data_IF_230826896961
#
_entry.id   IF_230826896961
#
_cell.length_a   1.000
_cell.length_b   1.000
_cell.length_c   1.000
_cell.angle_alpha   90.00
_cell.angle_beta   90.00
_cell.angle_gamma   90.00
#
_symmetry.space_group_name_H-M   'P 1'
#
loop_
_entity.id
_entity.type
_entity.pdbx_description
1 polymer ?
#
# COMPACT_ATOMS: atom_id res chain seq x y z
N UNK A 1 -13.96 -32.28 19.49
CA UNK A 1 -14.77 -31.29 20.31
C UNK A 1 -13.96 -30.03 20.24
N UNK A 2 -14.41 -28.56 20.05
CA UNK A 2 -13.92 -27.52 19.58
C UNK A 2 -14.22 -26.40 21.17
N UNK A 3 -12.72 -25.81 21.01
CA UNK A 3 -12.85 -25.08 22.34
C UNK A 3 -13.56 -23.92 22.79
N UNK A 4 -14.09 -22.87 23.19
CA UNK A 4 -14.63 -21.87 23.41
C UNK A 4 -13.82 -20.65 22.29
N UNK A 5 -14.30 -20.23 21.59
CA UNK A 5 -13.58 -19.12 20.23
C UNK A 5 -13.20 -19.99 19.03
N UNK A 6 -13.30 -21.32 19.13
CA UNK A 6 -13.02 -21.75 18.13
C UNK A 6 -14.05 -22.66 17.07
N UNK A 7 -14.36 -21.73 16.60
CA UNK A 7 -15.94 -21.90 15.44
C UNK A 7 -15.35 -22.01 14.31
N UNK A 8 -15.14 -23.34 13.44
CA UNK A 8 -14.73 -23.18 12.65
C UNK A 8 -15.00 -22.82 11.20
N UNK A 9 -16.27 -21.71 11.16
CA UNK A 9 -16.79 -20.98 10.37
C UNK A 9 -15.75 -19.17 10.51
N UNK A 10 -14.97 -19.00 11.75
CA UNK A 10 -14.63 -18.03 12.08
C UNK A 10 -13.09 -18.61 11.67
N UNK A 11 -12.62 -19.64 12.00
CA UNK A 11 -11.50 -20.14 11.76
C UNK A 11 -11.54 -20.41 10.02
N UNK A 12 -12.34 -20.57 9.38
CA UNK A 12 -11.74 -20.44 7.81
C UNK A 12 -11.49 -18.93 7.21
N UNK A 13 -12.35 -18.03 8.23
CA UNK A 13 -12.52 -16.93 7.23
C UNK A 13 -11.24 -16.21 8.17
N UNK A 14 -10.65 -16.56 9.00
CA UNK A 14 -9.63 -16.31 9.41
C UNK A 14 -8.21 -16.35 8.49
N UNK A 15 -8.28 -17.73 8.45
CA UNK A 15 -7.54 -18.68 7.23
C UNK A 15 -7.65 -17.70 5.52
N UNK A 16 -8.64 -17.37 5.52
CA UNK A 16 -8.97 -16.42 4.35
C UNK A 16 -8.28 -15.12 4.93
N UNK A 17 -8.42 -14.56 5.67
CA UNK A 17 -8.02 -13.01 5.77
C UNK A 17 -6.50 -13.31 5.90
N UNK A 18 -5.89 -13.91 6.38
CA UNK A 18 -4.43 -14.37 6.49
C UNK A 18 -3.84 -14.44 4.76
N UNK A 19 -4.88 -15.14 3.90
CA UNK A 19 -4.09 -15.05 2.17
C UNK A 19 -4.28 -13.67 2.03
N UNK A 20 -5.28 -12.66 2.20
CA UNK A 20 -5.27 -11.53 1.88
C UNK A 20 -3.99 -10.86 2.53
N UNK A 21 -3.46 -11.03 3.79
CA UNK A 21 -3.13 -10.14 4.59
C UNK A 21 -1.65 -10.44 3.68
N UNK A 22 -1.34 -11.89 3.15
CA UNK A 22 0.08 -12.07 2.50
C UNK A 22 0.14 -11.69 0.69
N UNK A 23 -1.22 -11.27 0.08
CA UNK A 23 -1.21 -10.59 -1.03
C UNK A 23 -1.11 -8.96 -0.77
N UNK A 24 -1.13 -8.67 0.26
CA UNK A 24 -1.67 -7.34 0.41
C UNK A 24 0.34 -6.87 1.06
N UNK A 25 0.82 -7.93 1.88
CA UNK A 25 2.38 -7.77 1.66
C UNK A 25 3.12 -8.27 0.53
N UNK A 26 3.31 -8.56 -0.26
CA UNK A 26 3.73 -9.28 -1.70
C UNK A 26 3.41 -7.94 -2.28
N UNK A 27 2.18 -7.50 -2.48
CA UNK A 27 1.63 -6.00 -3.51
C UNK A 27 2.40 -4.59 -3.02
N UNK A 28 2.77 -4.52 -1.58
CA UNK A 28 3.64 -3.55 -0.92
C UNK A 28 4.78 -3.48 -1.02
N UNK A 29 5.50 -4.99 -1.30
CA UNK A 29 6.74 -5.31 -1.48
C UNK A 29 7.20 -4.51 -2.82
N UNK A 30 6.37 -5.09 -3.94
CA UNK A 30 6.32 -4.85 -5.49
C UNK A 30 5.82 -3.72 -5.21
N UNK A 31 5.42 -2.89 -4.29
CA UNK A 31 5.38 -1.19 -4.73
C UNK A 31 6.43 -0.64 -4.44
N UNK A 32 7.57 -1.09 -3.20
CA UNK A 32 8.73 -0.45 -2.89
C UNK A 32 9.80 -0.27 -4.24
N UNK A 33 9.44 -2.05 -4.56
CA UNK A 33 10.81 -2.40 -5.60
C UNK A 33 10.62 -1.50 -7.19
N UNK A 34 9.40 -1.13 -7.37
CA UNK A 34 9.04 -0.40 -8.30
C UNK A 34 9.35 1.23 -7.83
N UNK A 35 9.37 1.46 -7.54
CA UNK A 35 9.38 2.91 -6.77
C UNK A 35 11.06 3.12 -6.82
N UNK A 36 11.41 2.10 -6.02
CA UNK A 36 13.02 2.24 -6.04
C UNK A 36 13.71 2.43 -7.61
N UNK A 37 12.71 1.62 -8.55
CA UNK A 37 13.17 1.87 -9.93
C UNK A 37 13.14 3.10 -10.82
N UNK A 38 11.95 3.67 -9.90
CA UNK A 38 11.64 4.79 -10.60
C UNK A 38 12.64 5.83 -9.83
N UNK A 39 13.11 6.11 -8.77
CA UNK A 39 13.74 6.75 -7.97
C UNK A 39 15.20 6.61 -8.73
N UNK A 40 15.62 5.39 -9.11
CA UNK A 40 16.80 5.71 -9.92
C UNK A 40 16.86 6.34 -10.88
N UNK A 41 15.69 5.66 -12.18
CA UNK A 41 15.39 6.01 -12.93
C UNK A 41 15.53 8.29 -12.86
N UNK A 42 14.53 8.68 -12.27
CA UNK A 42 14.53 9.77 -11.98
C UNK A 42 16.37 10.85 -11.60
N UNK A 43 17.10 9.98 -10.68
CA UNK A 43 18.04 10.64 -10.93
C UNK A 43 19.07 10.80 -11.86
N UNK A 44 18.69 9.82 -12.81
CA UNK A 44 19.47 9.46 -14.00
C UNK A 44 19.07 10.82 -15.27
N UNK A 45 17.97 11.06 -15.18
CA UNK A 45 17.41 12.24 -15.46
C UNK A 45 17.23 13.11 -15.47
N UNK A 46 17.43 13.27 -13.86
CA UNK A 46 17.83 15.10 -13.24
C UNK A 46 16.61 15.10 -12.77
N UNK A 47 15.87 14.94 -12.50
CA UNK A 47 14.34 14.77 -12.00
C UNK A 47 13.66 14.60 -10.53
N UNK A 48 13.34 15.45 -9.96
CA UNK A 48 12.90 15.90 -8.53
C UNK A 48 12.46 14.02 -8.42
N UNK A 49 12.63 13.71 -7.32
CA UNK A 49 11.79 12.18 -7.05
C UNK A 49 10.26 12.31 -6.32
N UNK A 50 10.63 13.34 -5.80
CA UNK A 50 8.91 13.47 -4.79
C UNK A 50 8.43 14.23 -6.28
N UNK A 51 6.57 13.69 -6.38
CA UNK A 51 5.55 14.61 -6.99
C UNK A 51 4.61 14.48 -6.75
N UNK A 52 4.23 15.86 -5.76
CA UNK A 52 2.56 15.72 -4.95
C UNK A 52 1.58 15.79 -6.13
N UNK A 53 2.04 16.40 -7.22
CA UNK A 53 0.50 16.23 -8.03
C UNK A 53 0.41 15.01 -8.53
N UNK A 54 0.79 13.70 -9.04
CA UNK A 54 1.31 12.38 -9.13
C UNK A 54 0.65 11.96 -7.87
N UNK A 55 0.80 11.84 -6.65
CA UNK A 55 0.37 11.37 -5.35
C UNK A 55 -1.35 11.45 -5.28
N UNK A 56 -1.32 12.87 -5.90
CA UNK A 56 -2.99 13.55 -5.30
C UNK A 56 -3.61 12.58 -6.69
N UNK A 57 -3.59 12.83 -7.96
CA UNK A 57 -3.89 12.08 -8.73
C UNK A 57 -4.20 10.97 -8.77
N UNK A 58 -3.49 9.73 -8.31
CA UNK A 58 -3.19 8.63 -7.55
C UNK A 58 -4.38 8.28 -6.68
N UNK A 59 -4.74 9.13 -5.82
CA UNK A 59 -5.55 9.28 -4.23
C UNK A 59 -7.16 8.76 -5.17
N UNK A 60 -6.63 10.27 -5.81
CA UNK A 60 -8.47 10.88 -6.78
C UNK A 60 -8.73 9.46 -7.59
N UNK A 61 -7.94 8.88 -7.99
CA UNK A 61 -8.23 8.01 -9.34
C UNK A 61 -8.81 6.51 -8.66
N UNK A 62 -8.28 6.53 -7.10
CA UNK A 62 -8.35 5.34 -6.67
C UNK A 62 -9.55 4.81 -5.89
N UNK A 63 -9.77 6.35 -5.78
CA UNK A 63 -10.97 6.93 -4.82
C UNK A 63 -12.03 6.68 -5.97
N UNK A 64 -12.16 7.37 -7.28
CA UNK A 64 -12.98 6.99 -8.50
C UNK A 64 -13.38 5.40 -8.64
N UNK A 65 -12.24 4.55 -8.53
CA UNK A 65 -12.15 3.33 -8.64
C UNK A 65 -12.25 2.31 -7.76
N UNK A 66 -12.65 2.44 -6.71
CA UNK A 66 -13.42 1.84 -5.51
C UNK A 66 -14.62 1.66 -5.20
N UNK A 67 -14.71 0.20 -5.10
CA UNK A 67 -16.26 -0.27 -5.40
C UNK A 67 -16.28 -0.86 -4.28
N UNK A 68 -15.63 -1.21 -3.20
CA UNK A 68 -15.76 -1.82 -1.91
C UNK A 68 -15.89 -1.00 -0.88
N UNK A 69 -16.11 -1.65 0.20
CA UNK A 69 -16.46 -1.42 1.51
C UNK A 69 -15.57 -0.37 2.31
N UNK A 70 -14.52 -0.32 1.49
CA UNK A 70 -13.40 0.92 2.03
C UNK A 70 -13.96 2.43 1.75
N UNK A 71 -13.64 2.80 3.07
CA UNK A 71 -14.49 4.31 2.97
C UNK A 71 -13.79 5.38 2.33
N UNK A 72 -14.18 6.37 1.37
CA UNK A 72 -13.49 7.19 1.07
C UNK A 72 -12.51 7.43 1.90
N UNK A 73 -12.67 8.02 2.70
CA UNK A 73 -11.46 8.57 4.08
C UNK A 73 -10.79 7.88 4.84
N UNK A 74 -11.60 6.12 4.65
CA UNK A 74 -10.01 5.37 5.02
C UNK A 74 -9.10 5.48 3.78
N UNK A 75 -9.55 5.08 2.33
CA UNK A 75 -9.10 4.86 1.48
C UNK A 75 -7.52 6.35 1.41
N UNK A 76 -7.96 7.45 1.46
CA UNK A 76 -7.77 8.76 2.01
C UNK A 76 -6.20 8.44 2.67
N UNK A 77 -6.54 8.06 4.05
CA UNK A 77 -5.86 7.94 5.34
C UNK A 77 -4.41 6.66 5.05
N UNK A 78 -5.41 5.25 4.40
CA UNK A 78 -4.36 4.15 3.99
C UNK A 78 -3.11 4.32 2.73
N UNK A 79 -3.30 5.04 1.52
CA UNK A 79 -2.30 5.65 0.78
C UNK A 79 -1.57 6.71 1.31
N UNK A 80 -2.36 8.30 1.91
CA UNK A 80 -1.57 9.12 2.34
C UNK A 80 0.01 8.19 3.16
N UNK A 81 -0.34 7.71 4.44
CA UNK A 81 0.72 6.50 4.96
C UNK A 81 1.14 5.51 3.73
N UNK A 82 0.96 5.21 3.07
CA UNK A 82 1.62 3.98 2.32
C UNK A 82 2.61 4.99 1.16
N UNK A 83 2.30 5.82 0.66
CA UNK A 83 2.99 6.93 -0.58
C UNK A 83 4.40 7.14 0.81
N UNK A 84 3.69 7.93 1.58
CA UNK A 84 5.01 8.43 2.90
C UNK A 84 6.07 7.16 3.28
N UNK A 85 4.99 6.24 3.68
CA UNK A 85 6.16 4.04 3.86
C UNK A 85 7.20 4.15 3.07
N UNK A 86 6.55 4.32 1.31
CA UNK A 86 7.25 3.59 0.16
C UNK A 86 8.63 5.07 0.21
N UNK A 87 7.94 6.20 0.29
CA UNK A 87 9.56 7.23 0.43
C UNK A 87 10.45 6.94 0.65
N UNK A 88 9.93 6.43 2.33
CA UNK A 88 10.92 6.09 3.70
C UNK A 88 12.00 5.07 3.28
N UNK A 89 11.08 3.88 3.06
CA UNK A 89 11.67 2.53 3.28
C UNK A 89 12.29 2.49 1.07
N UNK A 90 12.38 3.55 0.33
CA UNK A 90 13.53 3.38 -1.05
C UNK A 90 14.30 4.45 -0.63
N UNK A 91 14.44 5.17 1.23
CA UNK A 91 15.29 6.32 1.28
C UNK A 91 15.36 7.60 0.51
N UNK A 92 13.88 7.69 -0.26
CA UNK A 92 13.67 9.21 -0.65
C UNK A 92 14.12 9.83 -0.11
N UNK A 93 13.91 10.18 1.46
CA UNK A 93 13.73 11.25 2.24
C UNK A 93 14.79 10.89 3.40
N UNK A 94 15.94 10.07 3.00
CA UNK A 94 16.88 9.70 3.19
C UNK A 94 17.92 10.41 4.00
N UNK A 95 17.41 11.30 4.57
CA UNK A 95 18.08 12.31 5.22
C UNK A 95 18.80 11.70 6.14
N UNK A 96 19.83 11.60 6.39
CA UNK A 96 21.02 11.16 6.94
C UNK A 96 20.14 10.93 8.31
#
# INVERSE_FOLDING_TARGET
MSEPGTDPTVQQLREEIAAVDRAILDDVNARIELVTRIRSRKAEAGLPFVDRDRERELIEALGTGNAGPLSPEGLRELYTYLLELTKREVGGDAGP
#
